data_IF_325975278490
#
_entry.id   IF_325975278490
#
_cell.length_a   1.000
_cell.length_b   1.000
_cell.length_c   1.000
_cell.angle_alpha   90.00
_cell.angle_beta   90.00
_cell.angle_gamma   90.00
#
_symmetry.space_group_name_H-M   'P 1'
#
loop_
_entity.id
_entity.type
_entity.pdbx_description
1 polymer ?
#
# COMPACT_ATOMS: atom_id res chain seq x y z
N UNK A 1 -11.11 -8.46 2.32
CA UNK A 1 -11.64 -8.76 0.74
C UNK A 1 -11.64 -6.73 0.95
N UNK A 2 -10.82 -6.03 0.04
CA UNK A 2 -10.79 -4.65 -0.54
C UNK A 2 -12.28 -4.91 -1.42
N UNK A 3 -13.43 -4.19 -0.87
CA UNK A 3 -13.98 -3.78 -2.27
C UNK A 3 -14.08 -2.62 -3.28
N UNK A 4 -14.27 -2.64 -4.34
CA UNK A 4 -14.50 -1.67 -5.23
C UNK A 4 -15.33 -0.17 -4.50
N UNK A 5 -14.58 1.16 -4.25
CA UNK A 5 -15.95 2.31 -4.41
C UNK A 5 -15.98 3.21 -5.28
N UNK A 6 -14.77 3.22 -6.16
CA UNK A 6 -15.24 4.17 -7.54
C UNK A 6 -14.61 2.99 -9.10
N UNK A 7 -15.33 3.55 -9.53
CA UNK A 7 -14.98 3.10 -11.33
C UNK A 7 -13.30 3.01 -11.50
N UNK A 8 -12.59 2.55 -12.55
CA UNK A 8 -11.34 2.61 -12.75
C UNK A 8 -10.47 3.96 -13.16
N UNK A 9 -11.27 4.88 -13.98
CA UNK A 9 -11.32 6.19 -14.11
C UNK A 9 -11.48 6.91 -13.20
N UNK A 10 -11.70 6.84 -11.83
CA UNK A 10 -12.01 7.79 -10.85
C UNK A 10 -9.97 8.24 -9.95
N UNK A 11 -10.36 9.10 -10.33
CA UNK A 11 -8.79 10.00 -10.27
C UNK A 11 -9.21 10.72 -8.58
N UNK A 12 -7.76 10.73 -7.81
CA UNK A 12 -7.88 10.99 -6.54
C UNK A 12 -8.11 12.42 -6.50
N UNK A 13 -8.68 13.35 -5.77
CA UNK A 13 -8.92 14.71 -5.92
C UNK A 13 -7.43 15.41 -5.30
N UNK A 14 -7.32 16.41 -6.17
CA UNK A 14 -5.70 17.22 -5.95
C UNK A 14 -6.07 17.96 -4.82
N UNK A 15 -6.96 18.05 -4.29
CA UNK A 15 -6.86 18.75 -2.24
C UNK A 15 -6.69 17.29 -1.51
N UNK A 16 -6.74 15.91 -1.83
CA UNK A 16 -7.12 15.13 -1.15
C UNK A 16 -5.43 15.18 -0.58
N UNK A 17 -5.16 15.05 0.56
CA UNK A 17 -4.18 14.19 1.49
C UNK A 17 -3.61 13.00 1.29
N UNK A 18 -2.75 12.43 1.01
CA UNK A 18 -2.42 10.79 0.90
C UNK A 18 -2.82 10.16 2.59
N UNK A 19 -2.79 10.82 3.47
CA UNK A 19 -3.42 10.35 4.10
C UNK A 19 -5.25 10.48 4.80
N UNK A 20 -5.94 10.98 3.57
CA UNK A 20 -7.61 11.41 3.41
C UNK A 20 -7.45 10.30 2.02
N UNK A 21 -6.80 9.91 1.05
CA UNK A 21 -6.96 9.03 0.39
C UNK A 21 -7.57 7.84 0.10
N UNK A 22 -8.65 7.27 -0.50
CA UNK A 22 -9.96 6.48 -0.43
C UNK A 22 -8.64 5.00 -1.32
N UNK A 23 -8.86 3.94 -0.57
CA UNK A 23 -7.99 2.33 -0.81
C UNK A 23 -8.36 2.10 -1.97
N UNK A 24 -8.01 1.67 -3.20
CA UNK A 24 -8.49 1.40 -4.45
C UNK A 24 -8.19 -0.79 -4.42
N UNK A 25 -9.17 -1.09 -4.04
CA UNK A 25 -8.42 -2.74 -4.19
C UNK A 25 -7.92 -3.08 -5.49
N UNK A 26 -8.05 -2.49 -6.57
CA UNK A 26 -7.18 -2.41 -8.20
C UNK A 26 -5.71 -2.07 -8.08
N UNK A 27 -5.82 -1.54 -6.82
CA UNK A 27 -4.10 -1.22 -6.63
C UNK A 27 -3.93 -1.81 -6.07
N UNK A 28 -3.82 -2.73 -4.91
CA UNK A 28 -3.29 -4.02 -4.39
C UNK A 28 -2.65 -5.10 -5.66
N UNK A 29 -3.93 -5.54 -6.40
CA UNK A 29 -3.82 -6.45 -7.35
C UNK A 29 -2.54 -6.15 -8.72
N UNK A 30 -3.16 -4.57 -9.06
CA UNK A 30 -1.35 -4.23 -9.90
C UNK A 30 -0.55 -4.48 -9.20
N UNK A 31 -0.49 -4.06 -8.08
CA UNK A 31 1.00 -3.50 -7.29
C UNK A 31 1.28 -5.21 -7.31
N UNK A 32 0.67 -6.19 -6.67
CA UNK A 32 1.24 -7.26 -6.77
C UNK A 32 1.97 -7.71 -8.16
N UNK A 33 1.02 -7.36 -9.65
CA UNK A 33 1.62 -8.12 -10.15
C UNK A 33 2.85 -7.05 -11.34
N UNK A 34 3.20 -5.56 -10.72
CA UNK A 34 3.88 -4.98 -10.86
C UNK A 34 4.85 -5.45 -9.95
N UNK A 35 5.09 -5.82 -8.44
CA UNK A 35 5.89 -6.20 -8.06
C UNK A 35 6.94 -7.70 -8.72
N UNK A 36 6.23 -8.52 -9.39
CA UNK A 36 6.53 -9.55 -9.81
C UNK A 36 7.48 -9.56 -11.69
N UNK A 37 6.52 -8.18 -12.20
CA UNK A 37 7.40 -7.60 -13.36
C UNK A 37 8.91 -6.99 -13.22
N UNK A 38 8.78 -6.43 -11.84
CA UNK A 38 9.74 -5.73 -11.33
C UNK A 38 11.18 -6.71 -10.76
N UNK A 39 10.74 -8.01 -10.69
CA UNK A 39 11.42 -9.38 -10.57
C UNK A 39 11.61 -9.04 -9.04
N UNK A 40 10.61 -8.35 -7.91
CA UNK A 40 11.29 -8.00 -6.43
C UNK A 40 10.40 -9.62 -6.14
N UNK A 41 9.36 -10.12 -6.36
CA UNK A 41 8.67 -11.13 -5.70
C UNK A 41 8.69 -11.05 -4.17
N UNK A 42 8.44 -9.70 -3.58
CA UNK A 42 8.23 -9.09 -2.09
C UNK A 42 6.81 -8.63 -1.72
N UNK A 43 6.30 -8.91 -3.03
CA UNK A 43 4.40 -8.50 -2.31
C UNK A 43 3.65 -10.04 -1.80
N UNK A 44 2.99 -9.54 -1.32
CA UNK A 44 1.68 -10.75 -1.30
C UNK A 44 0.56 -11.25 -2.43
N UNK A 45 0.63 -12.12 -2.90
CA UNK A 45 -0.53 -12.77 -3.72
C UNK A 45 -2.26 -12.27 -3.50
N UNK A 46 -2.05 -11.67 -4.61
CA UNK A 46 -3.33 -10.94 -4.29
C UNK A 46 -4.10 -11.00 -5.72
N UNK A 47 -5.70 -11.27 -5.74
CA UNK A 47 -6.31 -11.55 -6.85
C UNK A 47 -7.45 -10.58 -7.01
N UNK A 48 -8.28 -10.47 -7.72
CA UNK A 48 -9.84 -9.47 -7.86
C UNK A 48 -10.65 -11.12 -7.85
N UNK A 49 -11.44 -10.39 -7.38
CA UNK A 49 -12.55 -11.51 -7.30
C UNK A 49 -14.32 -10.90 -7.32
N UNK A 50 -15.09 -11.22 -7.89
CA UNK A 50 -16.90 -10.63 -7.40
C UNK A 50 -17.25 -11.72 -6.77
N UNK A 51 -17.79 -11.10 -5.66
CA UNK A 51 -18.58 -11.53 -4.38
C UNK A 51 -19.58 -11.28 -4.17
N UNK A 52 -20.70 -11.99 -4.25
CA UNK A 52 -22.21 -11.64 -4.21
C UNK A 52 -22.70 -11.62 -2.69
N UNK A 53 -22.89 -10.31 -2.37
CA UNK A 53 -23.04 -9.45 -1.10
C UNK A 53 -23.90 -10.22 -0.03
N UNK A 54 -25.13 -11.08 -0.73
CA UNK A 54 -25.65 -11.58 0.48
C UNK A 54 -25.24 -12.57 0.49
N UNK A 55 -25.00 -14.12 -0.49
CA UNK A 55 -24.17 -15.34 -0.01
C UNK A 55 -23.20 -15.10 0.77
N UNK A 56 -22.32 -14.32 0.07
CA UNK A 56 -20.63 -15.08 0.21
C UNK A 56 -20.40 -13.74 1.76
N UNK A 57 -20.97 -12.53 1.88
CA UNK A 57 -20.75 -12.11 2.93
C UNK A 57 -22.20 -11.94 3.85
N UNK A 58 -22.76 -11.32 3.35
CA UNK A 58 -23.91 -11.39 4.62
C UNK A 58 -24.53 -12.39 5.39
N UNK A 59 -24.78 -13.61 4.59
CA UNK A 59 -24.84 -14.80 5.40
C UNK A 59 -23.81 -15.30 6.23
N UNK A 60 -22.41 -15.11 6.37
CA UNK A 60 -21.16 -15.27 6.73
C UNK A 60 -21.03 -14.53 7.31
N UNK A 61 -21.28 -13.56 7.59
CA UNK A 61 -20.71 -12.41 8.30
C UNK A 61 -20.92 -12.40 9.57
N UNK A 62 -19.81 -12.61 10.98
CA UNK A 62 -20.49 -12.34 11.91
C UNK A 62 -21.42 -10.93 12.80
N UNK A 63 -22.25 -11.16 14.03
CA UNK A 63 -23.44 -10.41 13.61
C UNK A 63 -23.05 -9.00 13.95
N UNK A 64 -22.19 -8.71 14.27
CA UNK A 64 -21.61 -7.34 14.63
C UNK A 64 -21.71 -6.41 12.84
N UNK A 65 -21.37 -7.54 11.86
CA UNK A 65 -20.74 -7.19 10.53
C UNK A 65 -22.21 -7.46 9.54
N UNK A 66 -23.25 -8.29 9.89
CA UNK A 66 -24.73 -8.47 9.69
C UNK A 66 -25.10 -7.39 9.63
N UNK A 67 -25.36 -6.73 11.04
CA UNK A 67 -26.30 -5.53 11.18
C UNK A 67 -26.13 -4.54 10.16
N UNK A 68 -24.51 -4.19 10.20
CA UNK A 68 -24.22 -2.88 9.25
C UNK A 68 -25.18 -3.03 7.51
N UNK A 69 -25.65 -4.30 7.44
CA UNK A 69 -25.84 -4.52 5.62
C UNK A 69 -27.58 -3.53 5.88
N UNK A 70 -27.51 -2.94 4.82
CA UNK A 70 -28.97 -2.29 4.52
C UNK A 70 -29.02 -1.64 2.98
N UNK A 71 -30.67 -1.78 2.49
CA UNK A 71 -30.88 -1.31 1.24
C UNK A 71 -30.42 0.24 0.63
N UNK A 72 -30.15 0.54 -0.19
CA UNK A 72 -30.03 2.23 -0.56
C UNK A 72 -31.89 2.28 -1.08
N UNK A 73 -31.60 3.36 -1.03
CA UNK A 73 -32.95 4.18 -1.96
C UNK A 73 -32.90 3.69 -3.17
N UNK A 74 -32.01 3.37 -3.94
CA UNK A 74 -32.08 2.59 -5.53
C UNK A 74 -31.63 1.09 -5.34
N UNK A 75 -32.74 0.63 -4.23
CA UNK A 75 -32.38 -0.81 -3.66
C UNK A 75 -31.51 -2.04 -3.87
N UNK A 76 -30.11 -1.14 -4.42
CA UNK A 76 -29.17 -2.11 -4.03
C UNK A 76 -28.92 -2.51 -2.36
N UNK A 77 -27.80 -3.50 -2.56
CA UNK A 77 -27.60 -4.00 -0.80
C UNK A 77 -26.54 -3.41 -0.88
N UNK A 78 -25.80 -3.01 0.54
CA UNK A 78 -25.14 -2.19 1.07
C UNK A 78 -24.71 -2.52 2.13
N UNK A 79 -23.38 -1.93 2.76
CA UNK A 79 -23.08 -2.68 3.90
C UNK A 79 -22.22 -0.85 4.59
N UNK A 80 -21.68 -0.83 5.61
CA UNK A 80 -20.66 0.43 6.61
C UNK A 80 -20.08 -0.57 6.81
N UNK A 81 -19.88 -1.86 7.52
CA UNK A 81 -18.60 -2.43 7.94
C UNK A 81 -18.20 -1.53 9.67
N UNK A 82 -17.27 -1.33 10.24
CA UNK A 82 -17.13 -0.56 11.06
C UNK A 82 -15.23 -0.81 11.41
N UNK A 83 -15.00 0.17 11.12
CA UNK A 83 -13.81 1.00 10.61
C UNK A 83 -13.26 2.80 11.45
N UNK A 84 -12.14 3.15 11.70
CA UNK A 84 -12.17 4.40 11.93
C UNK A 84 -12.30 5.49 10.52
N UNK A 85 -11.91 5.04 9.29
CA UNK A 85 -11.94 6.09 8.20
C UNK A 85 -13.07 5.50 7.48
N UNK A 86 -14.04 6.38 7.44
CA UNK A 86 -15.03 6.05 6.39
C UNK A 86 -16.16 5.64 6.24
N UNK A 87 -16.20 4.58 7.90
CA UNK A 87 -17.13 3.40 7.25
C UNK A 87 -18.43 4.16 8.49
N UNK A 88 -19.27 4.87 7.62
CA UNK A 88 -20.38 5.60 7.79
C UNK A 88 -21.54 5.04 6.50
N UNK A 89 -22.66 5.60 7.07
CA UNK A 89 -23.99 5.50 6.21
C UNK A 89 -23.52 6.01 4.45
N UNK A 90 -22.70 7.06 4.45
CA UNK A 90 -22.04 7.93 3.09
C UNK A 90 -21.49 7.20 2.38
N UNK A 91 -20.35 6.75 2.79
CA UNK A 91 -19.59 5.83 2.31
C UNK A 91 -19.75 4.43 2.07
N UNK A 92 -20.87 4.42 2.61
CA UNK A 92 -21.18 2.87 2.23
C UNK A 92 -20.57 1.94 1.21
N UNK A 93 -20.30 0.51 1.24
CA UNK A 93 -19.86 -0.15 0.18
C UNK A 93 -21.34 -0.73 -0.43
N UNK A 94 -21.78 -0.75 -1.82
CA UNK A 94 -22.89 -0.97 -2.34
C UNK A 94 -22.75 -1.37 -3.69
N UNK A 95 -23.10 -3.01 -4.14
CA UNK A 95 -23.73 -3.55 -5.08
C UNK A 95 -24.08 -2.72 -5.87
N UNK A 96 -24.52 -4.29 -6.85
CA UNK A 96 -25.53 -3.55 -8.19
C UNK A 96 -25.88 -5.00 -9.54
N UNK A 97 -27.20 -5.47 -8.54
CA UNK A 97 -27.51 -5.02 -7.31
C UNK A 97 -27.17 -5.73 -6.02
N UNK A 98 -26.45 -6.54 -5.84
CA UNK A 98 -25.80 -7.70 -4.57
C UNK A 98 -24.83 -7.86 -5.26
N UNK A 99 -24.11 -7.62 -6.64
CA UNK A 99 -22.37 -8.34 -6.64
C UNK A 99 -21.82 -7.24 -6.20
N UNK A 100 -20.65 -7.84 -6.01
CA UNK A 100 -19.47 -6.92 -5.63
C UNK A 100 -17.79 -6.99 -6.25
N UNK A 101 -17.28 -6.32 -6.74
CA UNK A 101 -15.58 -6.51 -6.85
C UNK A 101 -15.35 -6.01 -5.81
N UNK A 102 -13.69 -7.14 -5.33
CA UNK A 102 -13.02 -6.76 -4.70
C UNK A 102 -11.30 -7.38 -4.77
N UNK A 103 -10.77 -7.12 -4.33
CA UNK A 103 -9.19 -7.49 -4.03
C UNK A 103 -9.29 -9.06 -2.80
N UNK A 104 -8.79 -9.92 -3.01
CA UNK A 104 -8.60 -11.17 -2.16
C UNK A 104 -7.04 -11.39 -2.04
N UNK A 105 -6.51 -10.83 -0.71
CA UNK A 105 -4.96 -11.25 -0.30
C UNK A 105 -5.18 -12.54 0.60
N UNK A 106 -4.08 -12.98 0.47
CA UNK A 106 -3.83 -14.60 1.33
C UNK A 106 -3.53 -13.60 2.46
N UNK A 107 -4.00 -14.44 3.26
CA UNK A 107 -3.40 -14.22 4.78
C UNK A 107 -2.04 -14.32 5.10
N UNK A 108 -1.26 -13.43 5.54
CA UNK A 108 0.30 -13.77 6.26
C UNK A 108 -0.02 -14.99 7.16
N UNK A 109 1.18 -15.67 6.79
CA UNK A 109 1.47 -17.07 8.18
C UNK A 109 1.28 -16.12 9.40
N UNK A 110 0.37 -17.16 10.17
CA UNK A 110 0.18 -16.58 11.57
C UNK A 110 1.34 -16.24 13.05
N UNK A 111 0.93 -15.03 13.02
CA UNK A 111 2.11 -14.39 13.77
C UNK A 111 2.98 -15.03 14.88
N UNK A 112 2.53 -16.20 15.95
CA UNK A 112 3.06 -16.88 16.71
C UNK A 112 4.00 -17.97 15.88
N UNK A 113 3.50 -18.51 14.49
CA UNK A 113 4.07 -19.39 14.07
C UNK A 113 5.50 -18.60 13.21
N UNK A 114 5.19 -17.45 12.60
CA UNK A 114 5.99 -16.40 11.83
C UNK A 114 6.51 -14.99 12.15
N UNK A 115 6.40 -14.83 13.01
CA UNK A 115 6.76 -13.50 14.00
C UNK A 115 7.10 -12.46 12.88
N UNK A 116 6.59 -11.22 13.11
CA UNK A 116 6.85 -10.05 11.69
C UNK A 116 7.54 -9.03 12.73
N UNK A 117 8.45 -7.72 12.15
CA UNK A 117 8.56 -6.71 12.59
C UNK A 117 8.08 -5.64 11.92
N UNK A 118 7.51 -4.99 12.63
CA UNK A 118 6.95 -3.48 12.23
C UNK A 118 7.84 -2.05 12.32
N UNK A 119 8.78 -1.57 11.03
CA UNK A 119 9.45 -0.42 10.86
C UNK A 119 8.84 0.53 10.99
N UNK A 120 9.15 1.72 11.60
CA UNK A 120 8.90 3.10 10.87
C UNK A 120 9.68 3.36 9.78
N UNK A 121 9.21 3.62 8.57
CA UNK A 121 9.86 4.15 7.35
C UNK A 121 10.97 5.78 7.99
N UNK A 122 11.98 5.92 7.82
CA UNK A 122 13.44 7.20 7.87
C UNK A 122 12.57 8.13 6.80
N UNK A 123 11.31 7.77 6.02
CA UNK A 123 11.06 9.21 4.61
C UNK A 123 9.69 8.73 5.14
N UNK A 124 9.15 8.45 6.09
CA UNK A 124 8.04 8.60 6.79
C UNK A 124 7.74 9.92 6.79
N UNK A 125 6.68 10.17 6.07
CA UNK A 125 5.72 11.73 6.08
C UNK A 125 5.45 12.30 7.57
N UNK A 126 4.56 13.61 7.13
CA UNK A 126 4.36 14.42 8.67
C UNK A 126 2.98 13.75 8.87
N UNK A 127 2.07 13.48 7.86
CA UNK A 127 0.32 13.09 8.42
C UNK A 127 0.13 14.27 9.32
N UNK A 128 0.30 15.69 8.71
CA UNK A 128 -0.24 16.71 9.22
C UNK A 128 -0.47 17.70 8.32
N UNK A 129 -1.53 18.57 8.04
CA UNK A 129 -2.03 19.42 7.58
C UNK A 129 -1.40 20.77 7.39
N UNK A 130 -0.60 20.68 8.78
CA UNK A 130 0.06 22.37 9.05
C UNK A 130 1.32 22.43 8.71
N UNK A 131 2.26 21.26 9.21
CA UNK A 131 3.55 20.88 9.27
C UNK A 131 3.75 20.02 7.86
N UNK A 132 3.50 20.37 6.39
CA UNK A 132 3.55 19.23 5.95
C UNK A 132 4.69 18.98 5.09
N UNK A 133 6.03 19.42 5.83
CA UNK A 133 7.23 19.26 4.95
C UNK A 133 8.22 18.57 5.85
N UNK A 134 8.41 17.29 5.78
CA UNK A 134 9.53 16.15 6.65
C UNK A 134 11.00 16.28 6.76
N UNK A 135 11.86 16.58 7.45
CA UNK A 135 13.09 16.64 7.16
C UNK A 135 13.62 16.32 6.12
N UNK A 136 13.27 15.08 5.54
CA UNK A 136 14.06 14.84 4.31
C UNK A 136 13.65 15.27 3.15
N UNK A 137 12.64 15.80 3.16
CA UNK A 137 11.55 16.58 2.09
C UNK A 137 12.66 18.25 1.79
N UNK A 138 13.31 18.29 2.90
CA UNK A 138 14.06 19.77 2.91
C UNK A 138 15.20 19.40 2.93
N UNK A 139 15.94 18.43 3.26
CA UNK A 139 17.29 18.17 3.71
C UNK A 139 17.88 17.00 2.31
N UNK A 140 18.22 17.52 1.46
CA UNK A 140 18.94 16.16 0.72
C UNK A 140 20.26 15.37 1.35
N UNK A 141 20.76 15.94 2.11
CA UNK A 141 21.92 15.07 2.84
C UNK A 141 21.78 14.51 3.48
N UNK A 142 19.66 14.27 3.85
CA UNK A 142 19.42 13.50 4.94
C UNK A 142 19.49 12.23 5.23
N UNK A 143 19.72 11.45 4.01
CA UNK A 143 20.25 10.53 3.92
C UNK A 143 21.39 9.85 4.15
N UNK A 144 22.59 10.80 4.01
CA UNK A 144 24.26 10.55 4.48
C UNK A 144 23.93 11.00 5.80
N UNK A 145 23.23 11.87 6.69
CA UNK A 145 23.29 12.55 7.92
C UNK A 145 22.69 11.29 8.98
N UNK A 146 21.20 11.07 8.67
CA UNK A 146 20.44 10.19 9.30
C UNK A 146 20.21 9.30 9.11
N UNK A 147 20.30 8.43 7.91
CA UNK A 147 19.93 7.38 7.52
C UNK A 147 21.12 6.40 7.30
N UNK A 148 21.76 6.85 6.63
CA UNK A 148 23.16 5.36 6.45
C UNK A 148 24.02 5.63 8.01
N UNK A 149 23.91 6.87 8.70
CA UNK A 149 24.27 6.63 10.31
C UNK A 149 23.45 5.39 11.27
N UNK A 150 22.37 5.35 10.65
CA UNK A 150 21.19 4.49 11.67
C UNK A 150 21.98 3.03 11.33
N UNK A 151 22.22 2.21 12.68
CA UNK A 151 22.64 0.81 12.82
C UNK A 151 21.79 -0.21 11.65
N UNK A 152 20.30 0.17 11.57
CA UNK A 152 19.67 -0.61 10.45
C UNK A 152 19.99 -0.46 9.24
N UNK A 153 20.03 0.56 8.97
CA UNK A 153 20.89 0.87 7.17
C UNK A 153 22.19 1.36 7.22
N UNK A 154 23.40 1.27 8.29
CA UNK A 154 24.61 1.24 7.95
C UNK A 154 25.06 0.23 6.89
N UNK A 155 24.45 -0.74 7.25
CA UNK A 155 25.21 -2.48 6.73
C UNK A 155 23.78 -3.34 6.51
N UNK A 156 24.51 -4.55 5.39
CA UNK A 156 23.28 -5.25 4.89
C UNK A 156 22.47 -4.63 3.49
N UNK A 157 21.20 -5.33 3.82
CA UNK A 157 20.20 -5.16 2.48
C UNK A 157 19.22 -4.03 2.94
N UNK A 158 18.57 -3.41 3.84
CA UNK A 158 18.29 -3.11 4.34
C UNK A 158 17.78 -1.48 3.63
N UNK A 159 19.08 -0.69 3.59
CA UNK A 159 18.94 0.68 2.81
C UNK A 159 18.28 -0.33 1.16
N UNK A 160 19.17 -0.94 0.82
CA UNK A 160 18.79 -1.71 -0.76
C UNK A 160 17.48 -1.76 -1.03
N UNK A 161 17.02 -2.05 -0.26
CA UNK A 161 15.56 -2.37 0.33
C UNK A 161 14.39 -1.67 0.08
N UNK A 162 14.54 -0.68 1.24
CA UNK A 162 13.78 0.84 1.21
C UNK A 162 14.07 1.08 -0.35
N UNK A 163 15.10 1.79 -1.19
CA UNK A 163 15.25 2.14 -2.46
C UNK A 163 14.45 1.21 -3.46
N UNK A 164 14.44 -0.03 -3.06
CA UNK A 164 13.80 -0.59 -4.55
C UNK A 164 12.47 -0.43 -3.93
N UNK A 165 11.79 0.07 -2.52
CA UNK A 165 10.34 -0.02 -2.36
C UNK A 165 9.96 1.03 -2.92
N UNK A 166 11.06 1.97 -2.51
CA UNK A 166 10.30 3.74 -3.41
C UNK A 166 10.48 3.42 -4.63
N UNK A 167 11.29 3.13 -5.75
CA UNK A 167 11.16 3.03 -6.98
C UNK A 167 9.87 2.62 -7.03
N UNK A 168 9.34 0.95 -6.49
CA UNK A 168 8.44 0.26 -6.80
C UNK A 168 6.79 2.08 -6.47
N UNK A 169 6.85 2.55 -5.32
CA UNK A 169 6.01 3.32 -4.44
C UNK A 169 6.02 4.34 -5.91
N UNK A 170 7.24 4.99 -6.48
CA UNK A 170 6.62 5.88 -7.57
C UNK A 170 6.22 5.70 -8.52
N UNK A 171 6.42 4.70 -8.98
CA UNK A 171 5.98 3.69 -10.50
C UNK A 171 4.44 4.14 -10.40
N UNK A 172 4.01 3.70 -9.09
CA UNK A 172 2.60 3.28 -8.80
C UNK A 172 2.25 4.66 -8.30
N UNK A 173 2.52 6.02 -7.89
CA UNK A 173 2.38 6.92 -7.16
C UNK A 173 1.55 6.38 -5.44
N UNK A 174 2.16 5.60 -4.80
CA UNK A 174 1.96 5.43 -3.67
C UNK A 174 2.96 6.34 -2.46
N UNK A 175 2.54 7.36 -1.96
CA UNK A 175 2.88 8.24 -1.33
C UNK A 175 2.55 7.53 0.78
N UNK A 176 1.77 6.06 0.39
CA UNK A 176 1.49 6.22 2.24
C UNK A 176 2.38 5.16 2.97
N UNK A 177 3.61 5.41 2.09
CA UNK A 177 4.49 4.67 2.81
C UNK A 177 5.47 4.56 3.97
N UNK A 178 4.30 4.62 5.05
CA UNK A 178 4.84 5.20 6.91
C UNK A 178 5.14 3.89 7.30
N UNK A 179 5.24 2.82 7.16
CA UNK A 179 5.86 1.94 7.81
C UNK A 179 6.32 0.51 7.10
N UNK A 180 7.00 -0.20 6.85
CA UNK A 180 7.34 -1.76 6.27
C UNK A 180 7.24 -2.71 7.10
N UNK A 181 6.66 -3.94 7.04
CA UNK A 181 7.08 -4.81 7.61
C UNK A 181 7.92 -6.26 7.21
N UNK A 182 8.34 -6.77 8.05
CA UNK A 182 9.67 -8.11 7.83
C UNK A 182 9.28 -9.44 8.55
N UNK A 183 9.52 -10.01 7.91
CA UNK A 183 9.44 -11.29 9.22
C UNK A 183 11.07 -11.37 9.78
N UNK A 184 10.92 -12.01 11.31
CA UNK A 184 12.32 -12.29 11.95
C UNK A 184 11.90 -13.59 11.96
N UNK A 185 11.47 -14.50 11.47
CA UNK A 185 11.56 -15.86 11.94
C UNK A 185 12.89 -16.47 11.52
N UNK A 186 14.07 -15.69 11.17
CA UNK A 186 15.37 -16.21 10.43
C UNK A 186 16.22 -15.30 10.80
N UNK A 187 16.77 -16.35 12.07
CA UNK A 187 17.39 -15.08 13.10
C UNK A 187 19.25 -14.73 12.23
N UNK A 188 19.30 -16.06 11.71
CA UNK A 188 20.92 -15.69 11.28
C UNK A 188 21.44 -15.35 9.69
N UNK A 189 20.21 -14.64 8.96
CA UNK A 189 19.99 -14.16 8.05
C UNK A 189 18.93 -12.52 8.03
N UNK A 190 20.14 -11.57 7.10
CA UNK A 190 18.91 -10.51 7.14
C UNK A 190 17.53 -10.30 6.35
N UNK A 191 16.34 -9.86 7.42
CA UNK A 191 15.21 -9.57 7.07
C UNK A 191 14.91 -8.81 5.78
N UNK A 192 13.93 -8.82 5.07
CA UNK A 192 13.60 -7.97 3.86
C UNK A 192 12.43 -7.68 3.94
N UNK A 193 11.89 -6.37 3.59
CA UNK A 193 10.69 -5.27 3.78
C UNK A 193 9.68 -6.21 2.51
N UNK A 194 8.58 -6.50 3.55
CA UNK A 194 7.20 -6.99 2.17
C UNK A 194 6.69 -6.02 2.00
N UNK A 195 6.23 -5.94 0.64
CA UNK A 195 5.69 -5.05 -0.09
C UNK A 195 3.87 -5.04 0.15
N UNK A 196 3.61 -4.65 1.39
CA UNK A 196 2.11 -4.84 1.70
C UNK A 196 1.73 -2.85 1.67
N UNK A 197 0.53 -3.14 2.04
CA UNK A 197 -0.56 -1.89 2.14
C UNK A 197 -0.14 -0.86 0.70
N UNK A 198 -1.05 -0.74 -0.48
CA UNK A 198 -0.53 -1.15 -1.96
C UNK A 198 -1.74 -0.12 -2.07
N UNK A 199 -2.93 -0.05 -1.20
CA UNK A 199 -4.29 0.41 -1.44
C UNK A 199 -4.51 1.80 -2.08
N UNK A 200 -3.57 2.75 -1.69
CA UNK A 200 -3.36 4.41 -2.18
C UNK A 200 -3.01 4.17 -3.19
N UNK A 201 -2.20 3.38 -3.97
CA UNK A 201 -1.57 3.40 -5.39
C UNK A 201 -2.20 3.81 -6.63
N UNK A 202 -2.03 4.07 -7.80
CA UNK A 202 -2.62 4.48 -8.92
C UNK A 202 -4.19 5.32 -8.70
N UNK A 203 -3.54 6.39 -7.76
CA UNK A 203 -4.62 7.24 -7.65
C UNK A 203 -4.46 8.47 -8.31
N UNK A 204 -3.40 8.83 -9.32
CA UNK A 204 -3.33 10.15 -10.40
C UNK A 204 -2.88 9.42 -11.36
N UNK A 205 -3.01 9.86 -12.44
CA UNK A 205 -2.38 9.48 -13.84
C UNK A 205 -1.85 10.64 -14.67
N UNK A 206 -1.99 11.97 -13.66
CA UNK A 206 -1.34 13.18 -14.89
C UNK A 206 -0.16 13.77 -13.67
N UNK A 207 -0.06 13.04 -12.52
CA UNK A 207 0.68 13.57 -11.56
C UNK A 207 1.97 12.52 -10.97
N UNK A 208 3.22 12.98 -11.18
CA UNK A 208 4.36 12.38 -10.65
C UNK A 208 4.89 12.65 -9.45
N UNK A 209 4.90 12.30 -8.39
CA UNK A 209 5.56 12.87 -6.95
C UNK A 209 6.86 12.83 -6.79
N UNK A 210 7.99 13.06 -6.80
CA UNK A 210 9.22 13.49 -7.00
C UNK A 210 9.73 12.85 -5.61
N UNK A 211 9.19 13.85 -4.58
CA UNK A 211 9.10 13.25 -3.10
C UNK A 211 9.56 11.25 -2.78
N UNK A 212 8.86 10.79 -3.38
CA UNK A 212 8.74 9.33 -3.02
C UNK A 212 10.16 8.89 -3.61
N UNK A 213 10.92 9.52 -4.82
CA UNK A 213 12.24 9.16 -5.59
C UNK A 213 13.25 9.30 -4.58
N UNK A 214 12.91 10.44 -3.51
CA UNK A 214 14.24 10.90 -2.53
C UNK A 214 15.09 9.82 -2.44
N UNK A 215 14.92 8.88 -1.67
CA UNK A 215 15.48 8.02 -1.17
C UNK A 215 16.65 7.40 -1.99
N UNK A 216 16.54 7.40 -3.51
CA UNK A 216 16.94 6.89 -4.50
C UNK A 216 18.10 8.17 -4.93
N UNK A 217 17.65 9.28 -4.79
CA UNK A 217 18.41 10.58 -5.12
C UNK A 217 19.45 10.97 -4.10
N UNK A 218 19.11 10.81 -2.76
CA UNK A 218 19.63 11.50 -1.41
C UNK A 218 20.55 10.07 -1.11
N UNK A 219 20.23 8.64 -1.05
CA UNK A 219 20.78 7.60 -0.88
C UNK A 219 22.00 7.55 -2.30
N UNK A 220 21.95 7.26 -3.13
CA UNK A 220 22.74 7.29 -4.76
C UNK A 220 23.42 5.69 -4.33
N UNK A 221 22.02 4.88 -3.67
CA UNK A 221 22.64 3.68 -4.03
C UNK A 221 21.47 2.68 -4.74
N UNK A 222 21.94 2.16 -5.37
CA UNK A 222 20.92 0.53 -5.98
C UNK A 222 21.36 -0.45 -6.78
N UNK A 223 20.42 -1.26 -6.28
CA UNK A 223 21.06 -2.77 -6.39
C UNK A 223 20.69 -3.33 -8.00
N UNK A 224 21.76 -3.58 -7.81
CA UNK A 224 22.04 -4.02 -9.61
C UNK A 224 21.04 -5.00 -10.57
N UNK A 225 20.79 -5.80 -9.55
CA UNK A 225 19.60 -6.69 -10.04
C UNK A 225 18.12 -5.32 -10.82
N UNK A 226 17.88 -4.63 -9.90
CA UNK A 226 17.06 -3.67 -9.82
C UNK A 226 17.38 -2.53 -10.89
N UNK A 227 18.42 -2.18 -11.10
CA UNK A 227 19.05 -1.44 -11.75
C UNK A 227 18.92 -1.95 -13.29
N UNK A 228 19.68 -3.11 -13.73
CA UNK A 228 19.45 -3.88 -15.34
C UNK A 228 18.10 -4.27 -15.51
N UNK A 229 17.19 -4.40 -14.55
CA UNK A 229 15.44 -4.64 -14.56
C UNK A 229 14.83 -3.26 -15.24
N UNK A 230 15.37 -2.42 -14.47
CA UNK A 230 14.75 -0.94 -15.18
C UNK A 230 15.49 -0.65 -16.27
N UNK A 231 16.44 -0.93 -16.72
CA UNK A 231 17.34 -0.33 -17.86
C UNK A 231 16.88 -1.43 -19.00
N UNK A 232 16.48 -2.83 -19.03
CA UNK A 232 16.02 -3.25 -19.45
C UNK A 232 14.27 -2.93 -20.01
N UNK A 233 13.52 -2.36 -19.27
CA UNK A 233 12.27 -1.81 -19.79
C UNK A 233 12.56 -0.12 -20.26
N UNK A 234 13.41 0.60 -19.87
CA UNK A 234 13.64 1.55 -20.18
C UNK A 234 14.28 1.47 -22.43
N UNK A 235 15.23 0.63 -22.09
CA UNK A 235 15.16 0.46 -23.81
C UNK A 235 14.71 0.09 -24.81
#
# INVERSE_FOLDING_TARGET
IYNSRFGRDYESNPNHFYFSDFERHNAEIATFHMDKILGFRRAVPTVGRIVNLTSDLRNKAEKRLAKTFFFSPAKNLCFVSKCDYYCDTSHAICGTPDTREGSVQVFLPDENSVPRKHNKSPYRRTYSKKNQIAEWQRNMDYCRESVKTTKRYAHGRTLLDLVDFHIMDYLIGNQDRHHYESFSIFTNVPSYAIHLDNGRAFGRTDFDDDDILLPLRQCCVLRSSTFFTLLKYYR
#
